data_IF_299529061833
#
_entry.id   IF_299529061833
#
_cell.length_a   1.000
_cell.length_b   1.000
_cell.length_c   1.000
_cell.angle_alpha   90.00
_cell.angle_beta   90.00
_cell.angle_gamma   90.00
#
_symmetry.space_group_name_H-M   'P 1'
#
loop_
_entity.id
_entity.type
_entity.pdbx_description
1 polymer ?
#
# COMPACT_ATOMS: atom_id res chain seq x y z
N UNK A 1 -11.76 5.03 12.91
CA UNK A 1 -11.65 6.79 12.39
C UNK A 1 -10.84 7.44 11.00
N UNK A 2 -9.76 6.61 10.61
CA UNK A 2 -9.57 7.41 9.48
C UNK A 2 -10.45 6.80 8.12
N UNK A 3 -11.06 5.99 7.95
CA UNK A 3 -12.15 5.89 6.88
C UNK A 3 -13.33 6.93 6.79
N UNK A 4 -13.34 7.11 8.02
CA UNK A 4 -14.83 7.83 8.41
C UNK A 4 -14.46 9.74 7.75
N UNK A 5 -12.98 9.99 8.32
CA UNK A 5 -12.14 10.91 7.84
C UNK A 5 -12.13 10.99 6.36
N UNK A 6 -12.17 10.11 5.62
CA UNK A 6 -11.66 10.28 3.85
C UNK A 6 -13.12 10.02 3.27
N UNK A 7 -14.25 9.37 3.87
CA UNK A 7 -15.50 9.39 3.47
C UNK A 7 -15.95 11.28 3.34
N UNK A 8 -15.76 11.57 4.54
CA UNK A 8 -16.05 12.76 4.28
C UNK A 8 -15.90 13.85 3.40
N UNK A 9 -14.59 13.55 3.35
CA UNK A 9 -13.55 14.35 2.20
C UNK A 9 -14.29 14.00 0.86
N UNK A 10 -14.52 13.01 0.68
CA UNK A 10 -14.92 12.44 -0.34
C UNK A 10 -16.12 12.75 -0.94
N UNK A 11 -17.18 12.78 0.16
CA UNK A 11 -19.13 13.33 -0.07
C UNK A 11 -18.12 14.65 -0.28
N UNK A 12 -17.41 15.97 -0.03
CA UNK A 12 -17.26 16.90 -0.15
C UNK A 12 -16.78 17.10 -2.07
N UNK A 13 -15.83 16.10 -2.26
CA UNK A 13 -15.77 16.39 -3.45
C UNK A 13 -16.99 15.99 -4.45
N UNK A 14 -17.58 14.91 -4.26
CA UNK A 14 -18.50 14.59 -4.80
C UNK A 14 -19.41 15.19 -5.30
N UNK A 15 -20.01 16.05 -4.21
CA UNK A 15 -20.67 17.31 -3.80
C UNK A 15 -20.47 18.84 -5.29
N UNK A 16 -19.09 18.72 -5.11
CA UNK A 16 -18.76 20.18 -5.54
C UNK A 16 -18.00 19.83 -6.84
N UNK A 17 -17.75 19.08 -7.21
CA UNK A 17 -17.08 18.50 -8.83
C UNK A 17 -18.01 17.59 -9.48
N UNK A 18 -19.09 17.36 -9.00
CA UNK A 18 -20.11 16.36 -9.93
C UNK A 18 -20.27 16.42 -11.08
N UNK A 19 -20.42 17.82 -11.78
CA UNK A 19 -20.08 17.98 -13.62
C UNK A 19 -18.72 17.77 -13.71
N UNK A 20 -17.41 17.73 -13.35
CA UNK A 20 -16.56 18.05 -13.61
C UNK A 20 -15.86 16.85 -14.52
N UNK A 21 -14.78 17.14 -15.99
CA UNK A 21 -14.23 15.81 -16.13
C UNK A 21 -13.51 14.81 -15.01
N UNK A 22 -13.41 13.08 -16.04
CA UNK A 22 -13.24 12.48 -14.92
C UNK A 22 -11.36 12.38 -13.93
N UNK A 23 -10.44 13.20 -14.92
CA UNK A 23 -9.32 13.98 -14.69
C UNK A 23 -9.15 14.47 -13.25
N UNK A 24 -10.36 15.97 -13.42
CA UNK A 24 -10.34 16.54 -12.14
C UNK A 24 -10.80 15.91 -11.38
N UNK A 25 -11.66 14.76 -11.20
CA UNK A 25 -12.32 13.95 -10.07
C UNK A 25 -11.19 13.48 -9.60
N UNK A 26 -10.29 12.83 -10.78
CA UNK A 26 -9.72 11.43 -9.67
C UNK A 26 -8.00 12.22 -9.86
N UNK A 27 -7.78 13.22 -10.09
CA UNK A 27 -6.99 14.55 -8.98
C UNK A 27 -7.52 14.89 -7.91
N UNK A 28 -8.66 15.52 -7.23
CA UNK A 28 -8.88 15.62 -6.34
C UNK A 28 -9.12 14.33 -5.48
N UNK A 29 -9.49 12.96 -5.75
CA UNK A 29 -9.30 11.67 -4.78
C UNK A 29 -8.11 12.17 -4.62
N UNK A 30 -6.87 12.07 -5.51
CA UNK A 30 -5.79 11.60 -5.32
C UNK A 30 -4.99 12.61 -4.55
N UNK A 31 -5.24 13.94 -4.35
CA UNK A 31 -5.02 14.84 -3.63
C UNK A 31 -5.36 14.79 -2.18
N UNK A 32 -6.40 14.75 -2.19
CA UNK A 32 -7.39 14.80 -1.06
C UNK A 32 -8.17 13.95 -0.15
N UNK A 33 -8.35 12.87 -0.47
CA UNK A 33 -8.85 12.04 -0.12
C UNK A 33 -7.90 10.49 0.24
N UNK A 34 -6.99 10.24 -1.04
CA UNK A 34 -6.14 9.04 -0.77
C UNK A 34 -4.92 9.32 0.47
N UNK A 35 -4.40 10.78 0.11
CA UNK A 35 -3.37 11.20 1.20
C UNK A 35 -3.94 10.36 3.11
N UNK A 36 -4.95 10.40 3.46
CA UNK A 36 -5.82 11.08 4.30
C UNK A 36 -6.01 8.67 4.37
N UNK A 37 -6.47 8.43 3.49
CA UNK A 37 -6.23 6.50 3.79
C UNK A 37 -5.06 5.76 3.62
N UNK A 38 -3.97 6.74 2.96
CA UNK A 38 -2.38 6.15 3.23
C UNK A 38 -1.92 7.02 4.32
N UNK A 39 -1.98 7.77 5.12
CA UNK A 39 -1.56 8.21 6.26
C UNK A 39 -0.64 7.01 6.95
N UNK A 40 0.36 7.11 7.26
CA UNK A 40 1.44 6.94 8.59
C UNK A 40 1.31 5.04 7.74
N UNK A 41 0.96 4.30 6.66
CA UNK A 41 0.57 3.32 5.97
C UNK A 41 1.85 2.45 5.59
N UNK A 42 2.94 2.98 6.22
CA UNK A 42 4.38 2.36 6.57
C UNK A 42 4.32 1.42 8.11
N UNK A 43 3.87 2.76 8.99
CA UNK A 43 4.18 2.30 10.38
C UNK A 43 2.50 1.35 10.82
N UNK A 44 1.56 2.10 10.37
CA UNK A 44 0.14 1.73 10.83
C UNK A 44 -0.26 0.93 9.77
N UNK A 45 -1.11 0.03 10.36
CA UNK A 45 -2.17 -0.96 9.04
C UNK A 45 -3.35 -2.21 9.97
N UNK A 46 -4.53 -1.97 9.21
CA UNK A 46 -5.16 -2.46 9.87
C UNK A 46 -4.97 -4.22 9.84
N UNK A 47 -5.49 -4.61 10.90
CA UNK A 47 -5.28 -6.06 11.08
C UNK A 47 -6.74 -6.43 10.79
N UNK A 48 -7.48 -6.40 11.35
CA UNK A 48 -8.77 -6.83 11.12
C UNK A 48 -9.32 -6.68 9.53
N UNK A 49 -10.22 -7.83 8.72
CA UNK A 49 -10.65 -7.71 7.61
C UNK A 49 -11.50 -6.80 7.48
N UNK A 50 -12.48 -6.16 8.22
CA UNK A 50 -13.68 -5.35 8.47
C UNK A 50 -12.81 -3.89 8.31
N UNK A 51 -11.63 -3.38 9.07
CA UNK A 51 -11.25 -2.38 9.08
C UNK A 51 -10.61 -1.89 7.47
N UNK A 52 -10.04 -3.25 6.67
CA UNK A 52 -9.33 -3.63 5.47
C UNK A 52 -10.64 -3.04 4.80
N UNK A 53 -11.64 -3.88 4.53
CA UNK A 53 -12.54 -3.42 3.79
C UNK A 53 -13.10 -2.00 3.67
N UNK A 54 -13.24 -1.77 5.05
CA UNK A 54 -13.99 -0.18 5.57
C UNK A 54 -12.91 0.62 4.56
N UNK A 55 -11.81 1.12 4.39
CA UNK A 55 -10.61 1.29 3.82
C UNK A 55 -10.97 1.47 2.16
N UNK A 56 -10.99 0.08 1.98
CA UNK A 56 -11.09 -0.27 0.40
C UNK A 56 -12.55 0.33 -0.26
N UNK A 57 -13.14 0.31 0.75
CA UNK A 57 -15.03 0.24 0.24
C UNK A 57 -14.90 2.32 -0.09
N UNK A 58 -13.83 2.94 0.76
CA UNK A 58 -13.87 4.40 0.70
C UNK A 58 -13.09 4.53 -0.85
N UNK A 59 -11.99 3.75 -1.09
CA UNK A 59 -11.33 3.86 -2.69
C UNK A 59 -12.32 3.45 -3.89
N UNK A 60 -12.91 2.00 -3.79
CA UNK A 60 -14.36 1.51 -4.75
C UNK A 60 -15.26 2.70 -5.11
N UNK A 61 -15.83 3.65 -3.53
CA UNK A 61 -16.73 4.43 -3.78
C UNK A 61 -16.21 5.82 -4.52
N UNK A 62 -15.16 5.86 -4.96
CA UNK A 62 -13.83 7.21 -5.79
C UNK A 62 -13.61 6.54 -6.65
N UNK A 63 -13.88 5.33 -6.77
CA UNK A 63 -13.61 4.76 -8.45
C UNK A 63 -15.02 5.29 -9.25
N UNK A 64 -16.07 5.08 -8.62
CA UNK A 64 -16.92 4.91 -8.85
C UNK A 64 -17.44 6.54 -9.29
N UNK A 65 -17.48 7.21 -8.71
CA UNK A 65 -17.70 8.62 -8.85
C UNK A 65 -16.27 9.29 -9.86
N UNK A 66 -15.08 8.36 -9.99
CA UNK A 66 -14.33 8.88 -11.35
C UNK A 66 -15.03 8.66 -12.47
N UNK A 67 -15.20 7.24 -12.69
CA UNK A 67 -15.41 6.47 -13.42
C UNK A 67 -17.41 6.57 -14.23
N UNK A 68 -18.10 7.64 -13.74
CA UNK A 68 -19.30 8.00 -13.69
C UNK A 68 -20.44 6.73 -13.55
N UNK A 69 -19.67 5.19 -13.38
CA UNK A 69 -20.34 4.51 -13.48
C UNK A 69 -20.75 3.54 -12.07
N UNK A 70 -21.91 4.04 -11.88
CA UNK A 70 -22.75 3.48 -10.86
C UNK A 70 -23.16 2.26 -11.58
N UNK A 71 -22.90 1.49 -12.13
CA UNK A 71 -23.89 0.02 -12.31
C UNK A 71 -23.64 -0.74 -11.30
N UNK A 72 -24.68 -1.74 -10.84
CA UNK A 72 -24.70 -2.18 -9.63
C UNK A 72 -24.02 -3.60 -10.37
N UNK A 73 -23.88 -3.89 -11.66
CA UNK A 73 -23.63 -5.05 -12.14
C UNK A 73 -22.10 -5.03 -12.07
N UNK A 74 -21.89 -3.85 -12.92
CA UNK A 74 -19.96 -3.70 -13.60
C UNK A 74 -19.42 -3.92 -12.17
N UNK A 75 -18.22 -4.44 -12.14
CA UNK A 75 -17.54 -5.16 -11.36
C UNK A 75 -16.58 -4.00 -10.83
N UNK A 76 -16.43 -3.31 -9.55
CA UNK A 76 -15.93 -1.96 -9.19
C UNK A 76 -14.13 -2.42 -9.46
N UNK A 77 -13.90 -3.81 -9.45
CA UNK A 77 -12.51 -4.09 -9.60
C UNK A 77 -12.02 -3.55 -11.03
N UNK A 78 -12.56 -3.98 -12.15
CA UNK A 78 -12.27 -3.48 -13.34
C UNK A 78 -12.47 -2.06 -13.70
N UNK A 79 -12.51 -1.07 -13.15
CA UNK A 79 -12.86 0.07 -13.28
C UNK A 79 -11.58 0.50 -11.98
N UNK A 80 -11.01 0.19 -11.06
CA UNK A 80 -10.15 0.25 -9.90
C UNK A 80 -9.09 -0.21 -10.63
N UNK A 81 -8.90 -1.20 -11.81
CA UNK A 81 -8.17 -1.43 -13.06
C UNK A 81 -7.60 -0.59 -14.11
N UNK A 82 -8.68 -0.10 -14.82
CA UNK A 82 -8.65 0.88 -15.78
C UNK A 82 -8.23 1.99 -15.33
N UNK A 83 -8.57 2.72 -13.85
CA UNK A 83 -7.79 3.54 -13.66
C UNK A 83 -6.52 3.10 -13.14
N UNK A 84 -5.81 2.35 -13.75
CA UNK A 84 -4.77 1.98 -12.80
C UNK A 84 -4.37 2.17 -11.09
N UNK A 85 -5.45 2.10 -10.45
CA UNK A 85 -5.04 1.95 -9.03
C UNK A 85 -4.71 1.07 -8.10
N UNK A 86 -3.59 0.59 -7.48
CA UNK A 86 -2.90 -0.32 -6.87
C UNK A 86 -4.35 -0.25 -5.68
N UNK A 87 -4.38 -1.34 -4.79
CA UNK A 87 -5.29 -1.35 -3.61
C UNK A 87 -4.21 -1.12 -2.87
N UNK A 88 -5.34 -0.34 -1.84
CA UNK A 88 -4.98 0.12 -0.79
C UNK A 88 -4.07 -0.51 0.27
N UNK A 89 -4.34 -1.84 0.42
CA UNK A 89 -3.51 -3.22 1.10
C UNK A 89 -2.32 -3.40 0.02
N UNK A 90 -2.24 -3.23 -1.33
CA UNK A 90 -0.37 -3.59 -2.01
C UNK A 90 -0.07 -2.22 -1.52
N UNK A 91 -0.62 -1.26 -1.59
CA UNK A 91 0.26 -0.12 -1.16
C UNK A 91 0.57 -0.09 -0.08
N UNK A 92 0.33 -0.71 1.44
CA UNK A 92 0.80 -0.63 2.82
C UNK A 92 1.67 -1.42 2.60
N UNK A 93 1.43 -2.79 1.95
CA UNK A 93 2.52 -3.72 2.09
C UNK A 93 3.86 -3.04 1.05
N UNK A 94 3.73 -2.25 -0.01
CA UNK A 94 5.08 -2.08 -0.70
C UNK A 94 5.75 -1.04 0.33
N UNK A 95 4.69 -0.23 0.91
CA UNK A 95 5.20 0.77 1.85
C UNK A 95 5.83 0.48 3.27
N UNK A 96 5.52 -0.49 3.63
CA UNK A 96 6.54 -1.72 4.95
C UNK A 96 7.85 -2.16 4.69
N UNK A 97 7.63 -2.41 3.27
CA UNK A 97 8.86 -3.47 2.77
C UNK A 97 9.88 -2.71 1.95
N UNK A 98 9.31 -1.16 1.80
CA UNK A 98 10.19 0.14 1.76
C UNK A 98 10.84 0.39 2.68
N UNK A 99 10.40 0.41 3.88
CA UNK A 99 10.90 1.45 5.17
C UNK A 99 11.62 0.23 5.33
N UNK A 100 11.55 -0.92 5.45
CA UNK A 100 12.15 -2.44 5.81
C UNK A 100 13.66 -2.22 4.96
N UNK A 101 13.75 -2.12 3.74
CA UNK A 101 14.49 -2.01 2.69
C UNK A 101 15.60 -0.92 3.31
N UNK A 102 14.99 0.42 3.02
CA UNK A 102 15.60 1.74 3.69
C UNK A 102 16.28 1.07 5.15
N UNK A 103 15.93 0.95 5.78
CA UNK A 103 16.56 0.48 7.05
C UNK A 103 17.60 -0.75 7.00
N UNK A 104 17.52 -1.97 6.20
CA UNK A 104 18.52 -2.45 6.39
C UNK A 104 19.66 -1.99 5.41
N UNK A 105 19.30 -1.06 4.56
CA UNK A 105 20.41 -0.06 3.71
C UNK A 105 21.22 1.12 4.44
N UNK A 106 21.20 1.52 5.56
CA UNK A 106 21.75 2.27 6.28
C UNK A 106 20.73 3.40 5.61
N UNK A 107 19.82 3.49 5.34
CA UNK A 107 19.27 4.81 4.32
C UNK A 107 18.19 5.73 5.33
N UNK A 108 18.10 5.21 6.33
CA UNK A 108 17.20 5.85 7.88
C UNK A 108 17.66 5.07 8.99
N UNK A 109 18.07 6.19 9.79
CA UNK A 109 18.48 5.85 10.94
C UNK A 109 17.43 5.95 12.07
N UNK A 110 17.28 4.63 11.88
CA UNK A 110 16.05 3.89 13.30
C UNK A 110 16.64 3.19 14.23
N UNK A 111 16.90 2.96 14.85
CA UNK A 111 16.92 1.74 15.75
C UNK A 111 16.62 0.76 16.41
N UNK A 112 16.36 -0.59 15.08
CA UNK A 112 15.46 -1.28 15.24
C UNK A 112 16.42 -2.98 15.93
N UNK A 113 17.43 -2.73 16.59
CA UNK A 113 17.78 -3.90 17.34
C UNK A 113 16.52 -4.88 18.12
N UNK A 114 16.23 -3.86 18.80
CA UNK A 114 15.61 -4.41 20.07
C UNK A 114 14.39 -5.04 19.93
N UNK A 115 13.77 -4.60 18.19
CA UNK A 115 13.00 -5.17 17.48
C UNK A 115 12.93 -6.08 16.21
N UNK A 116 14.05 -6.36 15.67
CA UNK A 116 14.26 -6.94 14.67
C UNK A 116 15.73 -7.74 14.70
N UNK A 117 15.91 -9.05 15.21
CA UNK A 117 16.77 -9.80 15.05
C UNK A 117 17.17 -10.35 14.00
N UNK A 118 18.49 -10.13 13.46
CA UNK A 118 18.82 -10.79 12.27
C UNK A 118 19.12 -12.46 12.66
N UNK A 119 18.61 -13.08 11.63
CA UNK A 119 18.70 -14.19 11.44
C UNK A 119 20.33 -15.06 11.18
N UNK A 120 21.03 -15.12 11.52
CA UNK A 120 22.20 -16.17 11.51
C UNK A 120 22.49 -17.13 10.98
N UNK A 121 21.76 -18.14 10.83
CA UNK A 121 21.51 -19.48 10.60
C UNK A 121 20.89 -19.61 9.12
N UNK A 122 21.12 -19.86 7.99
CA UNK A 122 21.08 -20.13 6.88
C UNK A 122 20.94 -21.97 6.43
N UNK A 123 19.86 -22.46 7.16
CA UNK A 123 19.40 -23.74 6.92
C UNK A 123 18.53 -24.20 5.91
N UNK A 124 17.37 -23.17 5.50
CA UNK A 124 16.53 -23.01 4.48
C UNK A 124 17.14 -23.08 3.64
N UNK A 125 16.21 -23.54 1.96
CA UNK A 125 16.58 -23.01 0.77
C UNK A 125 16.10 -21.56 0.92
N UNK A 126 16.89 -20.64 -0.29
CA UNK A 126 16.49 -18.87 0.05
C UNK A 126 16.62 -18.15 1.14
N UNK A 127 17.53 -19.02 2.00
CA UNK A 127 17.84 -17.78 3.01
C UNK A 127 19.21 -16.64 2.46
N UNK A 128 18.89 -15.43 2.75
CA UNK A 128 19.98 -14.35 2.37
C UNK A 128 19.98 -13.17 3.92
N UNK A 129 20.94 -12.82 3.36
CA UNK A 129 21.57 -11.68 4.94
C UNK A 129 20.69 -10.92 5.09
N UNK A 130 19.72 -10.69 4.90
CA UNK A 130 18.71 -9.62 5.46
C UNK A 130 17.84 -10.62 5.60
N UNK A 131 17.45 -11.55 6.44
CA UNK A 131 16.38 -12.44 6.78
C UNK A 131 16.31 -11.98 8.29
N UNK A 132 15.19 -11.74 8.62
CA UNK A 132 14.86 -11.33 10.30
C UNK A 132 13.91 -12.54 11.11
N UNK A 133 14.44 -12.80 12.35
CA UNK A 133 13.56 -13.77 13.10
C UNK A 133 12.63 -12.73 13.78
N UNK A 134 11.53 -13.27 12.82
CA UNK A 134 9.85 -12.91 13.26
C UNK A 134 9.23 -13.62 14.35
N UNK A 135 8.72 -12.76 15.53
CA UNK A 135 8.17 -13.30 16.63
C UNK A 135 6.96 -13.46 16.14
N UNK A 136 6.07 -12.67 15.49
CA UNK A 136 4.72 -12.70 15.23
C UNK A 136 4.08 -12.40 13.86
N UNK A 137 4.36 -11.53 13.17
CA UNK A 137 3.74 -10.59 12.28
C UNK A 137 3.86 -10.12 10.65
N UNK A 138 5.14 -10.19 10.31
CA UNK A 138 5.86 -10.23 9.24
C UNK A 138 6.22 -11.24 8.69
N UNK A 139 5.43 -11.75 7.86
CA UNK A 139 6.28 -12.87 6.52
C UNK A 139 6.56 -12.75 5.61
N UNK A 140 6.08 -11.14 5.31
CA UNK A 140 6.34 -10.51 4.09
C UNK A 140 7.92 -10.49 3.22
N UNK A 141 8.26 -9.33 3.97
CA UNK A 141 10.22 -9.62 3.82
C UNK A 141 10.91 -10.92 3.77
N UNK A 142 10.81 -11.81 4.70
CA UNK A 142 11.47 -12.85 4.45
C UNK A 142 10.67 -13.74 2.99
N UNK A 143 9.42 -13.30 2.73
CA UNK A 143 9.10 -14.27 1.31
C UNK A 143 10.11 -13.71 0.18
N UNK A 144 10.64 -12.56 0.24
CA UNK A 144 11.04 -11.79 -1.24
C UNK A 144 12.48 -12.42 -1.73
N UNK A 145 12.31 -12.87 -2.95
CA UNK A 145 13.96 -13.10 -3.82
C UNK A 145 14.70 -12.55 -3.23
N UNK A 146 16.26 -13.17 -3.18
CA UNK A 146 17.37 -12.28 -2.55
C UNK A 146 17.54 -11.10 -3.96
N UNK A 147 17.33 -11.43 -4.88
CA UNK A 147 17.66 -10.90 -6.06
C UNK A 147 16.93 -8.97 -6.44
N UNK A 148 15.82 -9.25 -5.12
CA UNK A 148 15.10 -7.62 -4.79
C UNK A 148 15.93 -7.43 -3.70
N UNK A 149 15.96 -8.19 -2.61
CA UNK A 149 15.88 -7.49 -0.84
C UNK A 149 17.83 -7.15 -1.28
N UNK A 150 18.48 -7.59 -2.39
CA UNK A 150 19.86 -6.82 -2.52
C UNK A 150 20.34 -5.83 -3.55
N UNK A 151 18.65 -5.33 -4.16
CA UNK A 151 18.82 -4.27 -5.16
C UNK A 151 19.97 -3.13 -4.41
N UNK A 152 20.27 -2.59 -5.59
CA UNK A 152 21.53 -1.55 -4.78
C UNK A 152 20.94 0.05 -4.91
N UNK A 153 19.84 0.26 -5.20
CA UNK A 153 18.95 1.44 -4.89
C UNK A 153 17.59 1.36 -4.71
N UNK A 154 17.20 2.47 -4.38
CA UNK A 154 15.38 2.23 -3.48
C UNK A 154 14.92 2.41 -4.54
N UNK A 155 15.11 3.24 -5.69
CA UNK A 155 13.90 3.05 -6.74
C UNK A 155 14.31 1.81 -7.50
N UNK A 156 15.59 0.91 -7.64
CA UNK A 156 15.02 -0.67 -8.06
C UNK A 156 14.65 -1.37 -7.32
N UNK A 157 14.41 -1.26 -6.39
CA UNK A 157 13.92 -2.06 -5.63
C UNK A 157 12.12 -2.08 -5.46
N UNK A 158 11.69 -0.69 -5.57
CA UNK A 158 10.62 -0.21 -5.70
C UNK A 158 10.19 -0.74 -7.08
N UNK A 159 11.32 -0.57 -8.14
CA UNK A 159 10.30 -1.21 -9.22
C UNK A 159 10.66 -2.75 -9.57
N UNK A 160 11.21 -3.37 -8.54
CA UNK A 160 11.14 -5.07 -8.61
C UNK A 160 10.46 -5.40 -7.93
N UNK A 161 9.93 -4.69 -6.82
CA UNK A 161 8.62 -4.97 -6.12
C UNK A 161 7.60 -4.94 -6.59
N UNK A 162 7.22 -3.79 -7.40
CA UNK A 162 6.03 -3.32 -8.10
C UNK A 162 5.88 -4.75 -9.22
N UNK A 163 6.82 -4.77 -9.88
CA UNK A 163 6.53 -6.11 -11.04
C UNK A 163 6.37 -7.51 -10.14
N UNK A 164 6.81 -8.18 -9.28
CA UNK A 164 6.38 -9.21 -8.45
C UNK A 164 5.22 -9.34 -7.86
N UNK A 165 4.40 -7.98 -7.63
CA UNK A 165 3.43 -7.80 -7.39
C UNK A 165 2.11 -7.61 -8.22
N UNK A 166 2.25 -7.28 -9.72
CA UNK A 166 1.52 -7.58 -10.67
C UNK A 166 1.14 -8.64 -11.19
#
# INVERSE_FOLDING_TARGET
>A
MTAAKANKSLGTIQRNLWNCPKDVKEIAYTSLVRPKLAYARAVWGPFLKKDINALESVQRAAARFCSLNYDRYAGVTDVIKDLMWATLETRRRLSRLMLMYKRTHGLIDIDTRKYLIQHSESRTRGSHQFKFRVSYANKDVNCLPEAIVSSSSSETFRYRLTCSFS
#
